data_IF_922356857479
#
_entry.id   IF_922356857479
#
_cell.length_a   1.000
_cell.length_b   1.000
_cell.length_c   1.000
_cell.angle_alpha   90.00
_cell.angle_beta   90.00
_cell.angle_gamma   90.00
#
_symmetry.space_group_name_H-M   'P 1'
#
loop_
_entity.id
_entity.type
_entity.pdbx_description
1 polymer ?
#
# COMPACT_ATOMS: atom_id res chain seq x y z
N UNK A 1 -61.47 38.15 4.19
CA UNK A 1 -60.87 37.49 5.21
C UNK A 1 -59.80 36.86 4.17
N UNK A 2 -58.04 36.87 3.50
CA UNK A 2 -57.96 36.18 2.69
C UNK A 2 -57.03 35.26 3.37
N UNK A 3 -57.06 33.73 2.85
CA UNK A 3 -56.08 32.93 2.95
C UNK A 3 -54.78 33.47 2.68
N UNK A 4 -53.99 33.42 3.18
CA UNK A 4 -52.35 32.98 2.86
C UNK A 4 -51.72 32.04 2.83
N UNK A 5 -51.13 31.60 1.83
CA UNK A 5 -50.58 30.12 1.61
C UNK A 5 -49.12 30.03 1.97
N UNK A 6 -48.25 29.49 2.73
CA UNK A 6 -47.53 29.57 3.36
C UNK A 6 -46.57 28.74 2.18
N UNK A 7 -45.75 29.53 1.63
CA UNK A 7 -44.30 28.84 0.27
C UNK A 7 -43.61 28.60 1.17
N UNK A 8 -43.05 27.17 1.56
CA UNK A 8 -42.02 26.62 2.07
C UNK A 8 -40.41 26.68 1.30
N UNK A 9 -39.68 27.50 1.79
CA UNK A 9 -38.49 27.82 0.34
C UNK A 9 -37.36 26.59 1.41
N UNK A 10 -37.48 25.33 0.15
CA UNK A 10 -36.65 24.56 0.67
C UNK A 10 -34.80 25.01 0.31
N UNK A 11 -34.10 25.39 1.20
CA UNK A 11 -32.60 25.60 1.22
C UNK A 11 -31.94 24.62 1.11
N UNK A 12 -31.48 24.20 -0.76
CA UNK A 12 -30.73 23.03 -0.69
C UNK A 12 -29.17 23.60 -0.26
N UNK A 13 -28.83 22.51 0.72
CA UNK A 13 -27.48 22.34 1.46
C UNK A 13 -27.02 21.59 0.16
N UNK A 14 -25.92 22.34 -0.61
CA UNK A 14 -24.76 21.49 -1.41
C UNK A 14 -23.85 21.08 -0.38
N UNK A 15 -23.88 19.46 -0.06
CA UNK A 15 -22.86 18.87 0.68
C UNK A 15 -21.68 18.96 -0.67
N UNK A 16 -20.73 19.16 -0.53
CA UNK A 16 -19.59 19.03 -1.47
C UNK A 16 -19.07 17.83 -0.75
N UNK A 17 -19.44 16.81 -1.81
CA UNK A 17 -18.72 15.36 -2.00
C UNK A 17 -16.98 15.56 -2.10
N UNK A 18 -16.31 15.69 -1.75
CA UNK A 18 -14.98 15.13 -1.84
C UNK A 18 -14.57 13.91 -2.18
N UNK A 19 -14.55 13.79 -3.61
CA UNK A 19 -14.42 13.48 -4.99
C UNK A 19 -12.92 12.58 -4.31
N UNK A 20 -12.38 11.43 -3.23
CA UNK A 20 -11.38 10.92 -3.28
C UNK A 20 -10.65 9.72 -4.56
N UNK A 21 -9.84 10.67 -5.71
CA UNK A 21 -9.74 9.45 -6.68
C UNK A 21 -8.54 9.18 -5.95
N UNK A 22 -7.93 7.68 -5.80
CA UNK A 22 -7.04 7.01 -5.44
C UNK A 22 -5.81 7.59 -6.16
N UNK A 23 -4.99 8.92 -5.14
CA UNK A 23 -4.22 9.46 -6.12
C UNK A 23 -2.96 9.04 -6.08
N UNK A 24 -2.96 8.32 -6.83
CA UNK A 24 -1.49 8.20 -7.72
C UNK A 24 -0.79 8.53 -8.06
N UNK A 25 -0.69 10.23 -7.68
CA UNK A 25 0.07 11.32 -8.23
C UNK A 25 1.28 11.21 -7.51
N UNK A 26 2.28 10.51 -8.44
CA UNK A 26 3.91 10.62 -7.69
C UNK A 26 3.98 12.71 -7.48
N UNK A 27 4.58 12.68 -6.70
CA UNK A 27 4.67 13.78 -6.15
C UNK A 27 5.85 13.94 -6.90
N UNK A 28 6.82 15.67 -6.53
CA UNK A 28 7.95 15.66 -6.97
C UNK A 28 8.54 16.37 -5.79
N UNK A 29 9.80 15.71 -5.39
CA UNK A 29 10.51 16.22 -3.93
C UNK A 29 11.44 17.33 -4.33
N UNK A 30 11.35 18.26 -3.13
CA UNK A 30 12.23 19.64 -3.37
C UNK A 30 13.61 18.86 -3.53
N UNK A 31 14.33 19.26 -4.48
CA UNK A 31 16.01 18.97 -4.53
C UNK A 31 16.74 20.17 -4.56
N UNK A 32 17.77 20.38 -3.96
CA UNK A 32 19.01 21.58 -4.00
C UNK A 32 20.76 21.00 -4.33
N UNK A 33 20.84 21.52 -5.22
CA UNK A 33 22.38 21.37 -5.32
C UNK A 33 23.56 21.94 -4.41
N UNK A 34 23.61 21.44 -3.20
CA UNK A 34 24.72 21.97 -2.53
C UNK A 34 26.15 22.39 -2.70
N UNK A 35 26.81 20.94 -3.17
CA UNK A 35 28.17 21.43 -3.51
C UNK A 35 28.61 20.48 -4.97
N UNK A 36 29.39 21.31 -5.76
CA UNK A 36 30.03 20.72 -6.75
C UNK A 36 31.43 21.23 -6.99
N UNK A 37 31.99 20.03 -7.74
CA UNK A 37 33.30 20.26 -8.12
C UNK A 37 33.61 19.01 -8.94
N UNK A 38 35.16 19.39 -9.22
CA UNK A 38 36.06 17.69 -10.37
C UNK A 38 37.32 17.96 -8.99
N UNK A 39 37.81 16.55 -9.33
CA UNK A 39 39.07 16.01 -8.79
C UNK A 39 40.40 15.85 -9.82
N UNK A 40 41.58 16.23 -9.95
CA UNK A 40 42.42 15.39 -11.38
C UNK A 40 43.80 15.21 -10.77
N UNK A 41 44.04 14.06 -11.39
CA UNK A 41 44.87 13.29 -10.75
C UNK A 41 46.79 14.06 -10.87
N UNK A 42 46.68 14.64 -11.89
CA UNK A 42 48.25 15.38 -12.55
C UNK A 42 48.24 17.00 -11.58
N UNK A 43 47.16 16.83 -10.84
CA UNK A 43 47.04 17.67 -9.67
C UNK A 43 46.42 17.55 -8.84
N UNK A 44 47.10 16.78 -8.30
CA UNK A 44 46.67 16.07 -6.86
C UNK A 44 46.24 16.82 -5.68
N UNK A 45 46.79 18.09 -5.80
CA UNK A 45 47.03 18.64 -4.60
C UNK A 45 45.72 19.75 -4.56
N UNK A 46 45.50 20.36 -5.53
CA UNK A 46 44.72 21.51 -6.73
C UNK A 46 43.02 21.12 -6.14
N UNK A 47 42.13 22.29 -5.55
CA UNK A 47 40.83 22.26 -5.20
C UNK A 47 40.44 23.35 -6.54
N UNK A 48 39.27 22.76 -7.19
CA UNK A 48 37.92 23.12 -8.47
C UNK A 48 36.82 23.70 -8.20
N UNK A 49 36.56 23.68 -6.68
CA UNK A 49 35.36 23.99 -6.52
C UNK A 49 34.46 25.77 -6.55
N UNK A 50 35.36 26.14 -7.59
CA UNK A 50 35.03 27.65 -8.08
C UNK A 50 34.82 27.23 -9.21
N UNK A 51 35.05 26.31 -9.92
CA UNK A 51 35.27 26.20 -11.37
C UNK A 51 33.88 25.90 -12.03
N UNK A 52 33.72 26.79 -13.31
CA UNK A 52 32.35 27.05 -13.98
C UNK A 52 32.37 25.76 -14.49
N UNK A 53 32.67 24.84 -14.66
CA UNK A 53 32.77 23.48 -15.39
C UNK A 53 33.12 22.06 -14.28
N UNK A 54 32.02 21.04 -14.48
CA UNK A 54 31.98 19.68 -13.72
C UNK A 54 32.82 19.03 -15.03
N UNK A 55 34.35 18.02 -14.91
CA UNK A 55 35.32 17.47 -15.83
C UNK A 55 35.07 15.99 -15.13
N UNK A 56 34.96 15.26 -16.26
CA UNK A 56 35.37 13.65 -16.18
C UNK A 56 36.17 13.54 -17.00
N UNK A 57 37.30 12.81 -17.06
CA UNK A 57 38.15 12.00 -18.23
C UNK A 57 39.09 10.93 -17.92
N UNK A 58 39.03 10.30 -18.80
CA UNK A 58 39.81 8.48 -18.62
C UNK A 58 41.75 8.59 -18.98
N UNK A 59 41.71 9.87 -19.81
CA UNK A 59 43.06 9.76 -20.50
C UNK A 59 44.06 9.37 -19.30
N UNK A 60 45.30 8.12 -20.02
CA UNK A 60 46.14 8.36 -18.97
C UNK A 60 47.20 9.49 -18.77
N UNK A 61 47.45 9.48 -17.11
CA UNK A 61 47.84 10.68 -16.79
C UNK A 61 47.20 11.72 -16.38
N UNK A 62 46.07 12.34 -16.74
CA UNK A 62 44.84 13.54 -16.61
C UNK A 62 44.06 12.48 -16.52
N UNK A 63 43.76 12.11 -15.36
CA UNK A 63 42.09 11.93 -14.92
C UNK A 63 41.61 13.09 -14.46
N UNK A 64 39.86 13.35 -14.29
CA UNK A 64 39.10 13.90 -13.95
C UNK A 64 38.16 13.28 -13.43
N UNK A 65 37.51 13.45 -12.36
CA UNK A 65 36.34 12.72 -11.60
C UNK A 65 35.47 13.65 -11.11
N UNK A 66 34.05 14.19 -11.41
CA UNK A 66 33.13 15.08 -10.83
C UNK A 66 32.54 14.47 -9.33
N UNK A 67 32.40 14.99 -8.26
CA UNK A 67 31.65 15.18 -7.58
C UNK A 67 30.58 15.87 -7.17
N UNK A 68 29.38 15.47 -6.67
CA UNK A 68 28.32 16.65 -6.73
C UNK A 68 27.02 15.71 -5.61
N UNK A 69 26.89 17.11 -4.55
CA UNK A 69 26.35 16.77 -3.10
C UNK A 69 25.07 17.06 -3.55
N UNK A 70 23.69 16.87 -3.34
CA UNK A 70 22.12 17.25 -3.39
C UNK A 70 21.59 17.38 -1.85
N UNK A 71 20.97 18.24 -1.93
CA UNK A 71 19.95 17.39 -0.18
C UNK A 71 18.35 17.25 -0.63
N UNK A 72 18.15 15.97 -0.49
CA UNK A 72 16.54 15.76 -1.01
C UNK A 72 15.19 15.99 0.11
N UNK A 73 14.54 16.97 -0.29
CA UNK A 73 13.25 16.90 1.16
C UNK A 73 12.48 16.18 0.22
N UNK A 74 12.05 14.97 1.09
CA UNK A 74 10.83 14.23 0.52
C UNK A 74 9.48 14.33 1.54
N UNK A 75 8.51 14.58 1.03
CA UNK A 75 7.08 15.09 1.68
C UNK A 75 7.12 14.07 3.14
N UNK A 76 6.67 14.84 4.22
CA UNK A 76 5.83 13.63 5.14
C UNK A 76 5.03 12.50 4.99
N UNK A 77 5.08 11.43 4.93
CA UNK A 77 4.59 10.33 4.79
C UNK A 77 4.47 10.01 3.11
N UNK A 78 5.77 9.83 2.70
CA UNK A 78 6.36 9.57 1.00
C UNK A 78 7.39 8.83 1.51
N UNK A 79 7.88 7.95 0.28
CA UNK A 79 9.36 7.52 -0.11
C UNK A 79 9.89 8.23 -1.90
N UNK A 80 10.90 7.93 -1.76
CA UNK A 80 11.47 7.95 -3.07
C UNK A 80 11.20 6.90 -3.76
N UNK A 81 10.78 7.14 -4.90
CA UNK A 81 10.30 5.98 -5.79
C UNK A 81 11.25 5.77 -7.37
N UNK A 82 11.69 7.13 -7.81
CA UNK A 82 12.22 7.57 -8.98
C UNK A 82 13.36 8.45 -8.49
N UNK A 83 14.64 8.75 -9.28
CA UNK A 83 15.45 9.62 -8.54
C UNK A 83 16.43 9.95 -10.48
N UNK A 84 16.39 10.69 -11.08
CA UNK A 84 17.35 11.11 -12.25
C UNK A 84 18.07 12.40 -11.96
N UNK A 85 19.40 11.92 -12.30
CA UNK A 85 20.49 13.24 -12.03
C UNK A 85 20.62 13.40 -13.54
N UNK A 86 20.67 15.00 -13.72
CA UNK A 86 20.59 15.45 -15.22
C UNK A 86 21.69 16.27 -15.23
N UNK A 87 22.77 16.36 -16.45
CA UNK A 87 23.65 17.24 -16.44
C UNK A 87 23.88 17.82 -18.03
N UNK A 88 24.03 18.79 -18.01
CA UNK A 88 24.36 19.30 -19.21
C UNK A 88 25.76 19.79 -19.94
N UNK A 89 25.45 18.78 -21.10
CA UNK A 89 26.88 18.58 -21.40
C UNK A 89 27.74 19.89 -21.94
N UNK A 90 28.82 19.72 -22.11
CA UNK A 90 29.77 20.82 -23.07
C UNK A 90 30.62 20.20 -23.83
N UNK A 91 30.44 19.05 -23.96
CA UNK A 91 31.70 18.10 -25.29
C UNK A 91 29.88 16.72 -25.17
N UNK A 92 30.81 16.54 -26.22
CA UNK A 92 30.65 14.92 -27.11
C UNK A 92 31.10 13.67 -26.68
N UNK A 93 30.21 12.50 -26.50
CA UNK A 93 30.89 11.36 -26.94
C UNK A 93 30.56 10.45 -27.70
N UNK A 94 31.14 9.57 -27.95
CA UNK A 94 31.19 8.56 -29.17
C UNK A 94 30.12 7.33 -28.32
N UNK A 95 29.37 6.25 -29.15
CA UNK A 95 28.88 5.40 -28.65
C UNK A 95 29.55 4.62 -27.46
N UNK A 96 30.31 4.05 -27.46
CA UNK A 96 32.18 3.45 -26.79
C UNK A 96 32.78 4.43 -25.77
N UNK A 97 32.04 5.46 -25.90
CA UNK A 97 32.77 6.65 -24.84
C UNK A 97 31.66 6.81 -23.87
N UNK A 98 31.31 7.06 -22.47
CA UNK A 98 30.80 6.71 -21.16
C UNK A 98 31.16 7.14 -20.07
N UNK A 99 30.23 7.57 -19.42
CA UNK A 99 30.04 8.45 -18.39
C UNK A 99 29.94 7.73 -17.25
N UNK A 100 30.34 7.00 -16.36
CA UNK A 100 29.17 6.11 -15.14
C UNK A 100 29.30 6.98 -13.45
N UNK A 101 28.32 6.39 -13.31
CA UNK A 101 27.36 7.36 -11.99
C UNK A 101 27.70 6.17 -10.62
N UNK A 102 28.53 7.16 -9.45
CA UNK A 102 28.59 6.04 -7.91
C UNK A 102 27.86 6.87 -6.80
N UNK A 103 27.65 6.09 -5.79
CA UNK A 103 27.66 6.82 -5.10
C UNK A 103 28.78 7.37 -4.28
N UNK A 104 29.35 8.24 -3.33
CA UNK A 104 31.11 8.20 -2.45
C UNK A 104 31.00 7.39 -1.46
N UNK A 105 31.86 6.71 -1.12
CA UNK A 105 32.65 5.93 0.43
C UNK A 105 32.04 7.06 1.46
N UNK A 106 32.52 8.30 1.55
CA UNK A 106 32.63 9.15 2.64
C UNK A 106 31.90 10.75 1.72
N UNK A 107 32.03 11.14 3.16
CA UNK A 107 31.41 13.13 3.09
C UNK A 107 32.64 13.51 2.32
N UNK A 108 32.63 14.88 1.56
CA UNK A 108 33.90 16.00 1.26
C UNK A 108 33.04 16.82 1.27
N UNK A 109 34.05 18.15 1.54
CA UNK A 109 33.62 19.64 1.33
C UNK A 109 34.17 20.13 -0.04
N UNK A 110 33.51 20.95 -0.57
CA UNK A 110 33.94 21.42 -1.74
C UNK A 110 34.74 22.32 -1.87
N UNK A 111 35.32 23.02 -1.16
CA UNK A 111 36.94 23.57 -0.56
C UNK A 111 37.85 23.12 -0.01
N UNK A 112 37.45 21.57 0.51
CA UNK A 112 38.76 21.17 0.70
C UNK A 112 39.28 19.71 0.57
N UNK A 113 38.37 19.56 -0.94
CA UNK A 113 38.56 17.81 -1.34
C UNK A 113 39.38 17.97 -2.39
N UNK A 114 40.42 17.35 -2.89
CA UNK A 114 41.63 17.59 -4.07
C UNK A 114 41.67 15.75 -4.48
N UNK A 115 41.97 15.45 -5.27
CA UNK A 115 42.53 14.19 -5.71
C UNK A 115 42.90 13.65 -4.55
N UNK A 116 43.91 13.65 -3.46
CA UNK A 116 44.44 13.26 -2.84
C UNK A 116 43.74 12.50 -1.27
N UNK A 117 42.21 13.56 -1.37
CA UNK A 117 41.66 13.23 -0.74
C UNK A 117 39.78 13.03 -0.83
N UNK A 118 40.22 12.54 -2.44
CA UNK A 118 38.77 12.70 -2.97
C UNK A 118 37.88 11.04 -2.19
N UNK A 119 36.73 10.98 -2.23
CA UNK A 119 36.28 10.04 -1.48
C UNK A 119 36.21 9.05 -2.90
N UNK A 120 36.27 7.68 -2.19
CA UNK A 120 36.35 6.62 -3.29
C UNK A 120 34.97 6.58 -3.67
N UNK A 121 35.25 5.64 -4.79
CA UNK A 121 33.22 5.20 -5.60
C UNK A 121 32.48 4.09 -5.01
N UNK A 122 31.49 4.43 -4.08
CA UNK A 122 30.85 3.62 -3.47
C UNK A 122 30.01 3.04 -5.08
N UNK A 123 28.88 2.98 -4.39
CA UNK A 123 27.57 1.85 -5.17
C UNK A 123 27.56 2.37 -6.56
N UNK A 124 27.73 1.74 -7.90
CA UNK A 124 27.59 1.91 -9.28
C UNK A 124 25.87 2.12 -9.51
N UNK A 125 25.89 2.86 -9.67
CA UNK A 125 24.49 3.60 -10.13
C UNK A 125 23.90 3.48 -11.89
N UNK A 126 25.01 3.48 -12.27
CA UNK A 126 24.67 3.43 -14.16
C UNK A 126 25.63 4.27 -14.96
N UNK A 127 25.65 3.94 -16.27
CA UNK A 127 26.56 4.69 -16.90
C UNK A 127 25.80 5.22 -18.11
N UNK A 128 26.31 6.47 -18.79
CA UNK A 128 25.16 6.81 -19.71
C UNK A 128 26.71 7.67 -21.03
N UNK A 129 26.28 7.32 -22.45
CA UNK A 129 27.35 8.05 -23.58
C UNK A 129 26.54 7.78 -24.73
N UNK A 130 27.16 8.10 -26.14
CA UNK A 130 26.75 8.83 -27.18
C UNK A 130 26.11 9.40 -27.10
N UNK A 131 26.34 10.80 -26.09
CA UNK A 131 25.40 11.87 -26.48
C UNK A 131 26.26 13.17 -26.98
N UNK A 132 25.65 14.09 -27.40
CA UNK A 132 25.67 15.60 -28.33
C UNK A 132 26.26 16.52 -26.97
N UNK A 133 27.15 17.33 -27.77
CA UNK A 133 27.23 18.57 -26.79
C UNK A 133 26.66 19.81 -26.95
N UNK A 134 26.01 20.07 -25.78
CA UNK A 134 24.79 20.75 -25.47
C UNK A 134 23.48 20.26 -25.17
N UNK A 135 23.58 19.12 -24.90
CA UNK A 135 22.54 18.18 -24.20
C UNK A 135 22.47 18.04 -23.04
N UNK A 136 21.63 17.35 -22.71
CA UNK A 136 20.61 16.99 -21.30
C UNK A 136 21.39 15.37 -21.67
N UNK A 137 21.87 14.90 -20.10
CA UNK A 137 22.86 13.75 -20.03
C UNK A 137 22.01 13.20 -18.74
N UNK A 138 20.99 12.09 -18.51
CA UNK A 138 20.85 11.70 -17.76
C UNK A 138 20.86 10.26 -16.93
N UNK A 139 21.38 10.31 -15.97
CA UNK A 139 21.18 9.13 -15.23
C UNK A 139 20.08 8.41 -14.18
N UNK A 140 19.92 7.40 -14.67
CA UNK A 140 18.58 6.90 -13.42
C UNK A 140 19.78 6.43 -11.91
N UNK A 141 19.88 7.31 -11.01
CA UNK A 141 20.32 7.18 -9.37
C UNK A 141 19.65 7.09 -8.60
N UNK A 142 18.48 6.11 -9.13
CA UNK A 142 17.39 5.93 -7.87
C UNK A 142 18.14 4.96 -6.66
N UNK A 143 18.68 3.85 -6.84
CA UNK A 143 19.12 3.51 -5.76
C UNK A 143 20.08 3.87 -5.71
N UNK A 144 20.94 5.34 -5.37
CA UNK A 144 21.89 6.11 -4.75
C UNK A 144 21.16 7.58 -4.03
N UNK A 145 19.58 7.34 -4.07
CA UNK A 145 19.03 8.28 -3.36
C UNK A 145 18.06 7.65 -1.98
N UNK A 146 18.81 7.95 -0.90
CA UNK A 146 17.47 7.50 0.19
C UNK A 146 16.43 7.67 0.61
N UNK A 147 15.20 6.81 0.73
CA UNK A 147 13.94 6.60 0.34
C UNK A 147 13.21 7.68 1.37
N UNK A 148 14.16 7.97 2.07
CA UNK A 148 13.47 9.35 3.12
C UNK A 148 14.46 10.90 2.73
N UNK A 149 14.81 10.64 1.45
CA UNK A 149 15.16 12.07 1.18
C UNK A 149 16.71 12.26 2.34
N UNK A 150 17.46 12.94 2.47
CA UNK A 150 18.64 13.63 2.99
C UNK A 150 19.80 13.99 1.67
N UNK A 151 20.95 13.88 2.21
CA UNK A 151 22.34 14.32 1.69
C UNK A 151 22.80 13.15 0.48
N UNK A 152 23.07 13.36 -0.68
CA UNK A 152 22.89 12.51 -1.48
C UNK A 152 24.33 12.63 -1.98
N UNK A 153 25.19 11.96 -2.06
CA UNK A 153 26.35 12.32 -2.82
C UNK A 153 26.38 10.98 -4.29
N UNK A 154 27.42 12.42 -4.88
CA UNK A 154 27.17 11.41 -6.52
C UNK A 154 29.15 11.46 -6.64
N UNK A 155 29.20 10.52 -7.22
CA UNK A 155 30.92 10.62 -8.01
C UNK A 155 30.73 10.04 -9.41
N UNK A 156 31.36 11.27 -10.46
CA UNK A 156 31.22 10.50 -11.89
C UNK A 156 32.40 10.18 -12.19
N UNK A 157 32.62 9.36 -13.09
CA UNK A 157 34.17 8.66 -13.66
C UNK A 157 33.84 8.61 -14.91
N UNK A 158 34.80 8.27 -16.33
CA UNK A 158 34.72 8.21 -17.56
C UNK A 158 35.87 8.01 -18.14
N UNK A 159 35.60 6.50 -19.19
CA UNK A 159 36.52 5.85 -19.96
C UNK A 159 37.09 6.84 -21.08
N UNK A 160 36.36 7.69 -21.22
CA UNK A 160 37.17 8.67 -22.41
C UNK A 160 38.38 8.75 -22.07
N UNK A 161 38.23 9.00 -23.44
CA UNK A 161 40.37 9.12 -23.86
C UNK A 161 40.36 10.44 -23.95
N UNK A 162 39.30 11.14 -23.30
CA UNK A 162 39.67 13.36 -23.77
C UNK A 162 38.49 13.61 -22.73
N UNK A 163 38.52 14.61 -22.60
CA UNK A 163 38.11 15.73 -21.51
C UNK A 163 36.31 16.00 -21.74
N UNK A 164 35.41 15.41 -20.92
CA UNK A 164 34.07 15.22 -20.80
C UNK A 164 33.70 16.38 -19.99
N UNK A 165 33.13 17.24 -20.28
CA UNK A 165 32.63 18.78 -19.51
C UNK A 165 31.01 18.73 -19.18
N UNK A 166 30.73 19.17 -18.03
CA UNK A 166 29.03 19.33 -17.61
C UNK A 166 29.47 21.00 -16.77
N UNK A 167 28.00 21.42 -17.34
CA UNK A 167 28.17 22.56 -16.59
C UNK A 167 28.13 22.15 -15.05
N UNK A 168 28.66 22.95 -14.21
CA UNK A 168 28.70 23.42 -12.89
C UNK A 168 27.64 24.07 -12.36
N UNK A 169 27.50 24.24 -10.79
CA UNK A 169 27.14 25.12 -10.16
C UNK A 169 27.18 26.56 -10.22
N UNK A 170 28.52 26.61 -10.84
CA UNK A 170 29.27 28.31 -10.46
C UNK A 170 28.97 28.54 -12.34
N UNK A 171 28.32 27.82 -12.73
CA UNK A 171 27.82 28.32 -14.59
C UNK A 171 26.55 29.71 -14.18
N UNK A 172 27.39 30.78 -14.69
CA UNK A 172 26.57 31.68 -15.24
C UNK A 172 25.04 31.45 -16.04
N UNK A 173 24.65 30.27 -16.61
CA UNK A 173 23.59 29.51 -17.25
C UNK A 173 22.67 28.83 -16.15
N UNK A 174 21.97 29.65 -15.14
CA UNK A 174 21.51 29.09 -13.83
C UNK A 174 20.44 27.97 -14.34
N UNK A 175 20.04 28.39 -15.91
CA UNK A 175 18.73 27.36 -16.26
C UNK A 175 19.27 25.13 -16.30
N UNK A 176 20.54 25.61 -16.60
CA UNK A 176 21.68 24.02 -17.22
C UNK A 176 22.15 23.89 -15.99
N UNK A 177 22.77 24.53 -15.10
CA UNK A 177 23.18 23.83 -13.80
C UNK A 177 22.42 23.24 -13.56
N UNK A 178 23.55 21.73 -13.02
CA UNK A 178 22.67 20.10 -12.57
C UNK A 178 21.74 19.99 -12.14
N UNK A 179 20.82 18.93 -12.32
CA UNK A 179 19.63 18.77 -11.43
C UNK A 179 19.53 17.21 -11.04
N UNK A 180 18.91 17.00 -9.88
CA UNK A 180 18.51 15.82 -9.29
C UNK A 180 16.91 15.91 -9.73
N UNK A 181 15.67 15.20 -10.38
CA UNK A 181 14.97 15.18 -10.57
C UNK A 181 13.95 13.69 -9.67
N UNK A 182 13.45 14.02 -8.42
CA UNK A 182 13.13 12.68 -7.60
C UNK A 182 11.19 12.81 -7.40
N UNK A 183 11.29 11.55 -7.76
CA UNK A 183 9.55 11.43 -7.88
C UNK A 183 9.40 10.34 -6.78
N UNK A 184 8.05 10.52 -5.70
CA UNK A 184 8.13 10.09 -4.65
C UNK A 184 6.50 9.58 -4.71
N UNK A 185 6.43 8.80 -3.77
CA UNK A 185 4.65 8.05 -3.63
C UNK A 185 4.57 8.11 -2.33
N UNK A 186 3.22 7.84 -1.59
CA UNK A 186 2.82 7.99 -0.17
C UNK A 186 3.35 6.55 0.14
N UNK A 187 3.89 6.82 1.47
CA UNK A 187 4.42 5.38 2.08
C UNK A 187 2.82 4.51 2.96
N UNK A 188 2.64 3.08 2.10
CA UNK A 188 1.78 2.18 2.25
C UNK A 188 2.08 2.68 3.75
N UNK A 189 0.49 3.09 4.46
CA UNK A 189 0.08 2.95 5.81
C UNK A 189 -0.31 1.67 6.21
N UNK A 190 -0.19 0.58 6.52
CA UNK A 190 -0.40 -0.62 7.27
C UNK A 190 -1.79 0.10 7.64
N UNK A 191 -2.48 -0.65 6.98
CA UNK A 191 -4.37 -0.52 7.71
C UNK A 191 -4.26 -2.19 8.36
N UNK A 192 -3.89 -2.68 8.42
CA UNK A 192 -3.74 -4.15 9.05
C UNK A 192 -3.56 -3.98 10.85
N UNK A 193 -5.16 -4.51 11.31
CA UNK A 193 -5.16 -4.60 12.64
C UNK A 193 -3.64 -5.30 13.65
N UNK A 194 -3.81 -5.94 13.09
CA UNK A 194 -2.84 -6.91 13.37
C UNK A 194 -1.18 -6.33 13.16
N UNK A 195 -0.97 -5.28 12.33
CA UNK A 195 0.20 -4.65 12.21
C UNK A 195 -0.01 -3.35 13.28
N UNK A 196 -1.42 -2.64 13.59
CA UNK A 196 -1.03 -1.30 14.03
C UNK A 196 -1.37 -1.94 15.38
N UNK A 197 -1.87 -2.81 16.15
CA UNK A 197 -2.05 -3.08 16.97
C UNK A 197 -1.14 -4.18 17.91
N UNK A 198 -0.07 -4.87 17.30
CA UNK A 198 0.87 -6.06 17.48
C UNK A 198 0.57 -7.25 17.73
N UNK A 199 -0.35 -7.98 17.02
CA UNK A 199 -0.52 -9.07 17.56
C UNK A 199 0.19 -10.13 16.70
N UNK A 200 1.53 -9.92 16.53
CA UNK A 200 2.27 -10.87 16.32
C UNK A 200 1.85 -11.69 15.02
N UNK A 201 2.65 -13.07 14.37
CA UNK A 201 2.79 -13.49 13.49
C UNK A 201 1.09 -14.52 13.22
N UNK A 202 0.26 -14.68 12.48
CA UNK A 202 -0.98 -15.24 12.00
C UNK A 202 -0.21 -16.98 12.20
N UNK A 203 -1.02 -17.42 13.51
CA UNK A 203 -1.20 -18.79 14.02
C UNK A 203 -1.97 -19.88 12.86
N UNK A 204 -2.61 -19.27 11.77
CA UNK A 204 -3.13 -20.05 10.39
C UNK A 204 -4.23 -19.21 10.14
N UNK A 205 -4.21 -19.68 8.64
CA UNK A 205 -5.34 -18.75 7.74
C UNK A 205 -4.88 -19.37 6.17
N UNK A 206 -5.22 -18.31 4.93
CA UNK A 206 -5.60 -18.59 3.95
C UNK A 206 -4.89 -17.18 3.35
N UNK A 207 -4.05 -17.25 2.67
CA UNK A 207 -3.46 -16.10 1.59
C UNK A 207 -3.81 -16.75 0.10
N UNK A 208 -4.32 -17.43 -0.43
CA UNK A 208 -5.36 -17.84 -1.03
C UNK A 208 -4.11 -17.36 -2.98
N UNK A 209 -3.10 -17.41 -2.53
CA UNK A 209 -1.84 -17.31 -3.39
C UNK A 209 -2.11 -18.71 -4.07
N UNK A 210 -3.20 -19.27 -4.79
CA UNK A 210 -3.15 -20.55 -5.34
C UNK A 210 -4.94 -20.46 -6.44
N UNK A 211 -4.51 -21.40 -7.61
CA UNK A 211 -5.96 -21.42 -8.77
C UNK A 211 -6.93 -22.41 -8.51
N UNK A 212 -7.80 -22.32 -8.63
CA UNK A 212 -8.82 -23.34 -8.45
C UNK A 212 -10.22 -22.98 -7.32
N UNK A 213 -10.06 -24.47 -6.90
CA UNK A 213 -11.55 -24.61 -5.97
C UNK A 213 -10.54 -24.04 -4.46
N UNK A 214 -11.01 -23.85 -3.33
CA UNK A 214 -10.31 -23.26 -1.76
C UNK A 214 -10.04 -24.64 -1.37
N UNK A 215 -9.04 -24.64 -1.11
CA UNK A 215 -8.02 -26.15 -0.19
C UNK A 215 -8.86 -26.46 0.69
N UNK A 216 -8.74 -27.95 0.21
CA UNK A 216 -10.16 -28.80 0.82
C UNK A 216 -9.62 -28.97 2.34
N UNK A 217 -8.37 -29.15 2.43
CA UNK A 217 -8.00 -29.45 4.07
C UNK A 217 -7.84 -28.05 4.76
N UNK A 218 -8.07 -26.68 4.16
CA UNK A 218 -8.56 -25.36 5.10
C UNK A 218 -9.92 -25.21 5.37
N UNK A 219 -10.72 -25.74 4.00
CA UNK A 219 -12.31 -25.26 3.80
C UNK A 219 -13.23 -26.12 3.54
N UNK A 220 -14.27 -25.68 4.80
CA UNK A 220 -15.56 -26.36 3.63
C UNK A 220 -16.30 -26.13 3.30
N UNK A 221 -16.15 -26.14 2.02
CA UNK A 221 -17.39 -25.25 1.20
C UNK A 221 -18.19 -25.77 1.03
N UNK A 222 -19.58 -24.96 1.34
CA UNK A 222 -20.75 -25.25 1.49
C UNK A 222 -21.88 -25.60 0.31
N UNK A 223 -22.63 -27.12 0.50
CA UNK A 223 -23.68 -27.14 -0.73
C UNK A 223 -24.52 -27.78 -0.21
N UNK A 224 -25.72 -26.43 -0.10
CA UNK A 224 -26.67 -26.19 0.42
C UNK A 224 -27.87 -26.00 0.39
N UNK A 225 -29.36 -25.42 0.72
CA UNK A 225 -29.98 -24.09 0.54
C UNK A 225 -29.34 -23.13 1.18
N UNK A 226 -29.54 -21.86 0.44
CA UNK A 226 -28.91 -20.38 0.93
C UNK A 226 -29.62 -20.15 2.14
N UNK A 227 -29.27 -18.42 2.23
CA UNK A 227 -29.90 -18.28 3.30
C UNK A 227 -31.28 -18.25 3.99
N UNK A 228 -31.57 -18.39 4.90
CA UNK A 228 -32.65 -18.87 5.48
C UNK A 228 -33.66 -20.17 4.33
N UNK A 229 -33.18 -21.01 3.37
CA UNK A 229 -33.68 -21.53 2.69
C UNK A 229 -33.87 -20.66 1.57
N UNK A 230 -33.44 -19.70 0.99
CA UNK A 230 -33.12 -19.14 -0.21
C UNK A 230 -32.53 -19.05 -0.82
N UNK A 231 -32.86 -18.96 -2.37
CA UNK A 231 -30.91 -19.54 -3.10
C UNK A 231 -30.37 -20.52 -3.02
N UNK A 232 -29.49 -20.94 -3.24
CA UNK A 232 -28.46 -22.31 -3.06
C UNK A 232 -26.96 -21.45 -2.70
N UNK A 233 -26.46 -22.14 -1.64
CA UNK A 233 -24.53 -22.28 -1.48
C UNK A 233 -24.34 -23.56 -2.13
N UNK A 234 -23.66 -22.93 -3.12
CA UNK A 234 -22.60 -23.95 -4.26
C UNK A 234 -21.80 -24.15 -4.67
N UNK A 235 -20.30 -24.86 -4.40
CA UNK A 235 -19.06 -25.57 -4.72
C UNK A 235 -18.32 -24.64 -6.02
N UNK A 236 -19.26 -24.43 -7.03
CA UNK A 236 -19.19 -23.67 -8.06
C UNK A 236 -18.96 -22.67 -8.58
N UNK A 237 -19.66 -21.65 -7.20
CA UNK A 237 -19.50 -20.32 -7.26
C UNK A 237 -18.20 -19.83 -6.44
N UNK A 238 -17.56 -20.49 -6.10
CA UNK A 238 -16.38 -19.91 -5.51
C UNK A 238 -14.81 -20.64 -5.42
N UNK A 239 -14.16 -20.02 -6.31
CA UNK A 239 -12.93 -19.89 -6.91
C UNK A 239 -11.23 -19.04 -6.22
N UNK A 240 -10.68 -19.62 -6.22
CA UNK A 240 -9.17 -18.70 -6.13
C UNK A 240 -8.49 -18.82 -7.54
N UNK A 241 -8.02 -17.30 -7.95
CA UNK A 241 -7.88 -16.94 -9.12
C UNK A 241 -6.10 -16.53 -9.17
N UNK A 242 -5.12 -17.05 -8.01
CA UNK A 242 -3.97 -17.05 -8.20
C UNK A 242 -3.80 -15.61 -7.33
N UNK A 243 -4.68 -15.05 -6.64
CA UNK A 243 -4.35 -13.82 -5.87
C UNK A 243 -5.08 -13.33 -4.79
N UNK A 244 -6.31 -13.91 -4.75
CA UNK A 244 -7.50 -13.79 -4.19
C UNK A 244 -8.86 -14.85 -4.42
N UNK A 245 -9.33 -15.29 -3.02
CA UNK A 245 -10.97 -16.13 -3.65
C UNK A 245 -11.69 -14.80 -4.08
N UNK A 246 -12.49 -15.41 -4.96
CA UNK A 246 -14.18 -15.02 -5.71
C UNK A 246 -15.31 -15.72 -5.53
N UNK A 247 -16.15 -15.29 -4.85
CA UNK A 247 -17.55 -15.97 -4.25
C UNK A 247 -18.31 -14.76 -5.56
N UNK A 248 -19.09 -15.52 -6.63
CA UNK A 248 -20.09 -15.39 -7.35
C UNK A 248 -21.33 -15.34 -6.63
N UNK A 249 -22.40 -14.38 -7.25
CA UNK A 249 -23.48 -14.49 -6.85
C UNK A 249 -24.51 -14.19 -8.18
N UNK A 250 -25.32 -15.45 -8.89
CA UNK A 250 -26.34 -15.14 -10.08
C UNK A 250 -27.50 -14.63 -9.42
N UNK A 251 -28.06 -14.20 -10.56
CA UNK A 251 -29.71 -13.33 -10.48
C UNK A 251 -31.30 -14.36 -9.88
N UNK A 252 -30.41 -15.97 -9.60
CA UNK A 252 -31.83 -16.74 -8.97
C UNK A 252 -30.88 -16.89 -7.54
N UNK A 253 -29.95 -16.51 -7.21
CA UNK A 253 -29.65 -16.37 -5.47
C UNK A 253 -28.86 -17.88 -5.26
N UNK A 254 -28.06 -18.00 -6.53
CA UNK A 254 -26.80 -19.08 -6.79
C UNK A 254 -25.57 -18.83 -6.17
N UNK A 255 -25.55 -18.98 -5.08
CA UNK A 255 -23.86 -18.04 -4.19
C UNK A 255 -23.17 -19.24 -3.70
N UNK A 256 -22.53 -18.87 -3.30
CA UNK A 256 -21.42 -19.39 -2.54
C UNK A 256 -21.31 -19.44 -0.75
N UNK A 257 -20.22 -19.89 -0.27
CA UNK A 257 -20.31 -19.95 1.88
C UNK A 257 -19.36 -20.99 1.60
N UNK A 258 -18.31 -20.70 3.20
CA UNK A 258 -17.64 -21.45 3.42
C UNK A 258 -16.92 -21.46 4.48
N UNK A 259 -17.13 -22.59 5.64
CA UNK A 259 -16.16 -22.34 7.25
C UNK A 259 -15.20 -23.05 7.17
N UNK A 260 -14.44 -22.41 7.90
CA UNK A 260 -13.11 -22.91 7.85
C UNK A 260 -12.49 -24.00 8.84
N UNK A 261 -11.54 -25.39 8.74
CA UNK A 261 -11.39 -26.26 9.60
C UNK A 261 -10.51 -25.84 10.26
N UNK A 262 -9.76 -25.00 10.11
CA UNK A 262 -8.34 -24.22 11.29
C UNK A 262 -9.31 -23.88 12.30
N UNK A 263 -8.41 -23.13 13.59
CA UNK A 263 -8.37 -22.26 14.84
C UNK A 263 -9.75 -21.76 14.88
N UNK A 264 -10.25 -23.45 14.79
CA UNK A 264 -11.25 -23.64 16.05
C UNK A 264 -10.99 -23.17 17.49
N UNK A 265 -11.18 -22.07 17.88
CA UNK A 265 -10.87 -21.58 19.69
C UNK A 265 -11.73 -20.31 19.92
N UNK A 266 -11.89 -20.50 21.05
CA UNK A 266 -12.62 -19.66 21.94
C UNK A 266 -11.99 -18.12 22.06
N UNK A 267 -10.60 -18.23 21.90
CA UNK A 267 -10.64 -16.66 22.25
C UNK A 267 -9.09 -16.47 21.21
N UNK A 268 -8.95 -15.15 20.56
CA UNK A 268 -8.17 -15.41 19.23
C UNK A 268 -8.29 -13.97 18.37
N UNK A 269 -8.38 -13.94 17.27
CA UNK A 269 -7.98 -12.83 16.61
C UNK A 269 -8.14 -12.94 15.11
N UNK A 270 -9.19 -12.55 14.54
CA UNK A 270 -9.23 -12.63 13.21
C UNK A 270 -9.26 -11.26 12.02
N UNK A 271 -8.64 -11.65 10.91
CA UNK A 271 -8.69 -10.54 10.02
C UNK A 271 -8.52 -11.28 8.81
N UNK A 272 -9.45 -10.21 8.07
CA UNK A 272 -10.01 -10.79 6.60
C UNK A 272 -9.56 -9.48 6.01
N UNK A 273 -8.50 -9.29 4.83
CA UNK A 273 -9.15 -8.25 3.55
C UNK A 273 -9.84 -8.80 2.88
N UNK A 274 -11.08 -7.57 2.38
CA UNK A 274 -12.31 -8.84 1.77
C UNK A 274 -13.09 -7.21 1.09
N UNK A 275 -13.10 -7.42 -0.26
CA UNK A 275 -14.16 -6.17 -0.90
C UNK A 275 -15.37 -6.88 -1.27
N UNK A 276 -16.76 -6.74 -1.74
CA UNK A 276 -17.89 -6.97 -2.50
C UNK A 276 -18.54 -6.15 -2.82
N UNK A 277 -19.73 -6.36 -3.91
CA UNK A 277 -20.03 -5.81 -5.32
C UNK A 277 -21.05 -6.57 -5.20
N UNK A 278 -22.53 -6.11 -5.50
CA UNK A 278 -23.53 -6.31 -6.44
C UNK A 278 -24.84 -5.94 -6.10
N UNK A 279 -25.84 -6.58 -6.35
CA UNK A 279 -27.25 -6.14 -6.17
C UNK A 279 -27.76 -5.98 -4.83
N UNK A 280 -28.62 -5.40 -4.12
CA UNK A 280 -29.01 -4.97 -2.84
C UNK A 280 -29.62 -6.16 -2.24
N UNK A 281 -29.85 -7.46 -3.12
CA UNK A 281 -30.25 -8.75 -2.44
C UNK A 281 -28.92 -9.62 -1.90
N UNK A 282 -27.77 -8.88 -2.15
CA UNK A 282 -26.59 -9.78 -1.50
C UNK A 282 -25.81 -9.14 -0.34
N UNK A 283 -25.71 -9.72 0.93
CA UNK A 283 -24.66 -9.86 1.81
C UNK A 283 -23.53 -10.16 2.13
N UNK A 284 -22.43 -9.13 2.12
CA UNK A 284 -21.22 -10.22 1.96
C UNK A 284 -20.99 -9.88 3.50
N UNK A 285 -20.27 -11.21 3.97
CA UNK A 285 -20.79 -11.38 5.32
C UNK A 285 -19.29 -12.25 6.03
N UNK A 286 -18.53 -11.72 7.00
CA UNK A 286 -17.87 -12.00 7.80
C UNK A 286 -17.83 -12.81 8.99
N UNK A 287 -18.21 -14.02 9.42
CA UNK A 287 -18.82 -14.69 10.54
C UNK A 287 -17.84 -15.31 11.74
N UNK A 288 -17.71 -14.85 12.54
CA UNK A 288 -17.20 -16.46 13.42
C UNK A 288 -18.46 -17.23 14.61
N UNK A 289 -18.50 -18.36 13.79
CA UNK A 289 -19.64 -19.37 13.93
C UNK A 289 -19.58 -20.30 14.71
N UNK A 290 -20.43 -20.80 15.80
CA UNK A 290 -20.08 -21.74 16.77
C UNK A 290 -19.82 -23.08 16.53
N UNK A 291 -18.92 -23.52 16.72
CA UNK A 291 -18.68 -25.05 16.68
C UNK A 291 -19.52 -26.22 17.35
N UNK A 292 -20.43 -25.80 18.04
CA UNK A 292 -21.49 -26.86 18.62
C UNK A 292 -22.86 -26.94 17.54
N UNK A 293 -22.30 -25.90 16.71
CA UNK A 293 -23.59 -25.79 15.49
C UNK A 293 -24.86 -25.35 16.60
N UNK A 294 -25.17 -24.71 17.54
CA UNK A 294 -26.22 -24.85 18.80
C UNK A 294 -26.33 -23.37 18.49
N UNK A 295 -27.01 -23.04 17.18
CA UNK A 295 -27.85 -21.41 17.11
C UNK A 295 -29.22 -21.17 17.96
N UNK A 296 -29.46 -20.02 18.00
CA UNK A 296 -28.69 -19.21 18.46
C UNK A 296 -28.07 -18.91 20.10
N UNK A 297 -28.27 -19.83 20.65
CA UNK A 297 -27.61 -20.60 22.06
C UNK A 297 -26.19 -19.56 22.22
N UNK A 298 -25.25 -20.51 21.51
CA UNK A 298 -23.69 -20.51 21.32
C UNK A 298 -22.97 -19.20 20.67
N UNK A 299 -23.93 -18.14 20.16
CA UNK A 299 -24.14 -16.64 19.53
C UNK A 299 -23.23 -17.09 18.26
N UNK A 300 -23.08 -15.99 17.70
CA UNK A 300 -22.49 -15.12 16.45
C UNK A 300 -21.89 -14.13 16.32
N UNK A 301 -20.84 -13.95 15.44
CA UNK A 301 -20.25 -12.60 15.73
C UNK A 301 -20.04 -12.35 14.14
N UNK A 302 -20.57 -11.40 13.18
CA UNK A 302 -20.87 -11.35 11.93
C UNK A 302 -19.59 -9.57 12.21
N UNK A 303 -18.48 -9.95 12.05
CA UNK A 303 -17.75 -8.46 11.92
C UNK A 303 -17.41 -7.66 11.44
N UNK A 304 -17.95 -8.19 10.23
CA UNK A 304 -18.33 -7.69 8.87
C UNK A 304 -19.45 -8.03 7.86
N UNK A 305 -20.78 -7.41 8.20
CA UNK A 305 -21.71 -7.33 7.31
C UNK A 305 -22.52 -6.74 6.46
N UNK A 306 -22.78 -6.37 4.79
CA UNK A 306 -23.05 -5.19 4.42
C UNK A 306 -24.93 -5.97 4.80
N UNK A 307 -25.95 -5.00 4.52
CA UNK A 307 -26.94 -5.29 4.21
C UNK A 307 -28.29 -4.86 2.96
N UNK A 308 -27.39 -5.14 1.72
CA UNK A 308 -27.86 -4.93 0.68
C UNK A 308 -27.49 -3.17 0.39
N UNK A 309 -26.66 -2.67 1.41
CA UNK A 309 -26.18 -1.13 1.01
C UNK A 309 -24.96 -1.56 1.24
N UNK A 310 -23.89 -1.46 -0.16
CA UNK A 310 -22.56 -1.46 -0.67
C UNK A 310 -21.62 -0.24 0.03
N UNK A 311 -22.42 0.81 0.71
CA UNK A 311 -22.11 1.88 1.17
C UNK A 311 -22.30 2.13 2.25
N UNK A 312 -22.60 0.98 2.93
CA UNK A 312 -22.13 0.85 4.85
C UNK A 312 -21.80 -0.71 5.12
N UNK A 313 -21.10 -1.19 5.59
CA UNK A 313 -20.67 -2.17 6.69
C UNK A 313 -21.48 -2.38 8.58
N UNK A 314 -21.73 -2.95 8.52
CA UNK A 314 -22.05 -3.46 9.90
C UNK A 314 -21.28 -4.77 11.04
N UNK A 315 -21.44 -4.80 11.98
CA UNK A 315 -21.34 -5.74 13.14
C UNK A 315 -22.03 -6.36 13.93
N UNK A 316 -22.49 -7.04 13.97
CA UNK A 316 -23.47 -7.60 14.56
C UNK A 316 -22.90 -8.76 15.65
N UNK A 317 -23.41 -8.66 16.84
CA UNK A 317 -22.99 -9.60 18.06
C UNK A 317 -24.21 -10.00 18.23
N UNK A 318 -24.41 -10.98 17.88
CA UNK A 318 -25.55 -12.40 18.42
C UNK A 318 -25.42 -12.62 19.25
N UNK A 319 -25.98 -12.87 20.38
CA UNK A 319 -25.91 -13.37 21.98
C UNK A 319 -27.05 -14.42 22.66
N UNK A 320 -27.13 -15.41 23.29
CA UNK A 320 -28.07 -16.28 24.03
C UNK A 320 -29.15 -16.56 23.20
N UNK A 321 -29.81 -17.77 23.96
CA UNK A 321 -31.02 -18.39 23.45
C UNK A 321 -32.22 -17.50 22.80
N UNK A 322 -32.53 -16.15 22.98
CA UNK A 322 -33.55 -15.71 22.77
C UNK A 322 -32.86 -15.08 21.59
N UNK A 323 -31.50 -14.94 20.83
CA UNK A 323 -30.75 -14.31 19.56
C UNK A 323 -31.19 -12.50 19.95
N UNK A 324 -30.69 -12.15 20.94
CA UNK A 324 -29.87 -11.03 21.47
C UNK A 324 -28.82 -10.31 20.82
N UNK A 325 -28.65 -8.74 20.23
CA UNK A 325 -27.71 -8.60 19.19
C UNK A 325 -27.60 -7.07 19.82
N UNK A 326 -25.97 -7.35 20.17
CA UNK A 326 -25.17 -5.49 20.12
C UNK A 326 -24.72 -5.16 18.77
N UNK A 327 -24.90 -4.56 18.30
CA UNK A 327 -24.58 -3.81 17.06
C UNK A 327 -23.94 -2.85 16.71
N UNK A 328 -23.35 -2.25 15.57
CA UNK A 328 -22.76 -1.11 15.32
C UNK A 328 -22.51 -1.09 13.74
N UNK A 329 -22.76 0.37 12.86
CA UNK A 329 -22.78 0.37 11.52
C UNK A 329 -21.70 1.77 11.38
N UNK A 330 -21.59 1.83 10.11
CA UNK A 330 -20.30 2.81 9.66
C UNK A 330 -20.51 3.04 7.91
N UNK A 331 -20.59 4.80 7.45
CA UNK A 331 -20.35 4.38 6.19
C UNK A 331 -18.94 4.06 5.74
N UNK A 332 -18.72 2.97 4.75
CA UNK A 332 -17.30 2.57 4.14
C UNK A 332 -18.35 1.45 2.90
N UNK A 333 -17.18 2.64 1.58
CA UNK A 333 -17.03 1.64 0.65
C UNK A 333 -16.77 0.57 0.65
N UNK A 334 -17.64 -0.92 0.52
CA UNK A 334 -17.52 -1.83 0.76
C UNK A 334 -16.95 -2.47 -0.96
N UNK A 335 -17.20 -1.63 -1.88
CA UNK A 335 -16.44 -2.16 -3.23
C UNK A 335 -15.18 -1.92 -3.15
N UNK A 336 -14.63 -1.26 -2.52
CA UNK A 336 -13.22 -1.49 -2.36
C UNK A 336 -12.03 -2.55 -1.02
N UNK A 337 -11.53 -2.65 -1.42
CA UNK A 337 -10.70 -3.95 -0.34
C UNK A 337 -10.80 -2.70 1.33
N UNK A 338 -11.20 -3.76 2.03
CA UNK A 338 -10.53 -3.34 3.60
C UNK A 338 -9.87 -4.36 4.22
N UNK A 339 -9.60 -4.42 5.57
CA UNK A 339 -9.23 -4.97 6.27
C UNK A 339 -10.22 -5.52 7.20
N UNK A 340 -10.90 -6.26 7.57
CA UNK A 340 -11.97 -6.20 8.53
C UNK A 340 -11.62 -7.16 9.69
N UNK A 341 -11.25 -6.99 11.12
CA UNK A 341 -11.09 -7.48 12.50
C UNK A 341 -11.86 -7.74 13.15
N UNK A 342 -11.91 -8.81 14.02
CA UNK A 342 -12.40 -9.07 15.34
C UNK A 342 -11.02 -9.68 16.46
N UNK A 343 -10.89 -8.70 17.46
CA UNK A 343 -10.24 -9.13 18.94
C UNK A 343 -11.27 -9.74 19.65
N UNK A 344 -11.38 -11.20 19.81
CA UNK A 344 -12.00 -11.81 20.69
C UNK A 344 -11.36 -12.57 22.20
N UNK A 345 -11.87 -11.94 23.65
CA UNK A 345 -10.62 -12.20 24.34
C UNK A 345 -11.79 -12.34 25.66
N UNK A 346 -10.88 -13.01 27.23
CA UNK A 346 -12.19 -12.51 27.96
C UNK A 346 -12.61 -11.52 28.25
N UNK A 347 -11.77 -10.62 28.16
CA UNK A 347 -12.44 -8.83 28.04
C UNK A 347 -13.56 -8.54 27.28
N UNK A 348 -14.44 -8.96 26.58
CA UNK A 348 -14.79 -8.57 25.37
C UNK A 348 -14.43 -8.92 24.16
N UNK A 349 -15.29 -8.35 23.06
CA UNK A 349 -15.41 -8.35 21.88
C UNK A 349 -15.12 -6.74 20.85
N UNK A 350 -14.42 -6.50 20.24
CA UNK A 350 -13.67 -5.61 19.90
C UNK A 350 -13.42 -5.88 18.26
N UNK A 351 -14.26 -4.83 17.31
CA UNK A 351 -14.19 -4.77 15.89
C UNK A 351 -13.55 -3.72 15.43
N UNK A 352 -12.63 -3.76 14.45
CA UNK A 352 -12.06 -3.01 13.74
C UNK A 352 -12.17 -3.27 11.65
N UNK A 353 -11.78 -1.88 11.76
CA UNK A 353 -12.06 -1.87 10.26
C UNK A 353 -11.06 -0.64 9.36
N UNK A 354 -9.78 -1.49 8.92
CA UNK A 354 -8.42 -1.05 8.81
C UNK A 354 -7.92 -0.45 9.95
N UNK A 355 -7.50 -1.10 10.59
CA UNK A 355 -7.04 -1.09 12.10
C UNK A 355 -7.40 0.13 12.95
N UNK A 356 -8.54 0.27 12.76
CA UNK A 356 -9.24 1.77 13.52
C UNK A 356 -10.66 1.00 14.27
N UNK A 357 -10.42 0.93 15.65
CA UNK A 357 -11.80 0.25 16.11
C UNK A 357 -13.59 0.80 16.03
N UNK A 358 -14.10 0.11 16.09
CA UNK A 358 -15.20 0.90 15.72
C UNK A 358 -16.97 -0.04 16.46
N UNK A 359 -16.83 -0.87 17.13
CA UNK A 359 -17.02 -1.73 17.84
C UNK A 359 -16.71 -2.28 18.97
N UNK A 360 -17.38 -2.11 20.00
CA UNK A 360 -16.49 -2.90 21.33
C UNK A 360 -18.11 -3.23 22.41
N UNK A 361 -18.13 -4.84 22.55
CA UNK A 361 -18.74 -5.03 23.42
C UNK A 361 -18.17 -6.17 24.54
N UNK A 362 -18.25 -5.30 26.22
CA UNK A 362 -17.14 -6.01 27.10
C UNK A 362 -18.19 -6.34 28.76
N UNK A 363 -19.56 -6.77 27.76
CA UNK A 363 -20.52 -7.45 28.82
C UNK A 363 -20.26 -9.08 29.20
N UNK A 364 -19.90 -9.08 29.73
CA UNK A 364 -19.11 -10.80 30.38
C UNK A 364 -21.11 -11.72 29.66
N UNK A 365 -22.03 -11.25 30.30
CA UNK A 365 -23.27 -12.09 29.64
C UNK A 365 -23.34 -11.85 27.86
N UNK A 366 -22.92 -11.21 27.22
CA UNK A 366 -22.91 -11.30 25.66
C UNK A 366 -21.65 -12.05 25.39
N UNK A 367 -20.68 -13.46 25.96
CA UNK A 367 -19.70 -13.75 25.70
C UNK A 367 -20.35 -14.93 24.97
N UNK A 368 -19.91 -15.48 23.87
CA UNK A 368 -20.33 -16.84 23.21
C UNK A 368 -19.44 -18.16 24.00
N UNK A 369 -20.02 -18.98 24.55
CA UNK A 369 -20.12 -19.52 25.47
C UNK A 369 -18.73 -21.04 25.23
N UNK A 370 -18.53 -21.11 23.79
CA UNK A 370 -18.10 -22.02 22.89
C UNK A 370 -16.55 -21.41 22.19
N UNK A 371 -15.97 -22.43 21.48
CA UNK A 371 -15.18 -22.38 20.05
C UNK A 371 -15.68 -21.73 18.95
N UNK A 372 -15.39 -20.90 18.41
CA UNK A 372 -15.73 -20.63 17.58
C UNK A 372 -14.66 -21.03 16.21
N UNK A 373 -15.10 -21.22 14.68
CA UNK A 373 -14.38 -20.50 13.30
C UNK A 373 -14.75 -19.85 12.45
N UNK A 374 -13.98 -19.58 11.57
CA UNK A 374 -14.00 -18.47 10.73
C UNK A 374 -15.57 -19.11 9.73
N UNK A 375 -16.79 -18.33 9.12
CA UNK A 375 -16.87 -18.39 8.03
C UNK A 375 -16.81 -17.22 7.33
N UNK A 376 -16.83 -17.05 5.74
CA UNK A 376 -17.36 -16.04 4.80
C UNK A 376 -18.40 -16.58 3.77
N UNK A 377 -19.25 -15.31 3.60
CA UNK A 377 -20.34 -16.08 2.76
C UNK A 377 -20.99 -14.76 2.10
N UNK A 378 -21.37 -15.12 0.84
CA UNK A 378 -22.46 -14.43 0.09
C UNK A 378 -23.33 -14.66 0.15
N UNK A 379 -24.72 -14.04 0.98
CA UNK A 379 -25.96 -14.60 1.43
C UNK A 379 -26.88 -13.87 0.40
N UNK A 380 -28.18 -14.81 -0.01
CA UNK A 380 -28.99 -14.30 -0.57
C UNK A 380 -30.50 -14.11 0.07
N UNK A 381 -30.89 -12.73 -0.39
CA UNK A 381 -31.65 -11.95 0.90
C UNK A 381 -33.26 -11.48 -0.58
N UNK A 382 -33.62 -12.31 -1.24
CA UNK A 382 -35.01 -11.95 -1.85
C UNK A 382 -35.78 -11.19 -1.59
N UNK A 383 -35.75 -10.07 -2.10
CA UNK A 383 -36.97 -8.83 -2.13
C UNK A 383 -37.90 -8.92 -3.40
N UNK A 384 -38.39 -7.68 -3.04
CA UNK A 384 -39.17 -7.29 -4.31
C UNK A 384 -39.01 -6.90 -5.51
N UNK A 385 -37.32 -6.24 -5.36
CA UNK A 385 -36.56 -5.63 -6.52
C UNK A 385 -36.60 -6.42 -7.63
N UNK A 386 -35.51 -5.76 -8.25
CA UNK A 386 -35.28 -6.25 -10.13
C UNK A 386 -33.96 -7.56 -9.44
N UNK A 387 -33.48 -8.96 -9.37
CA UNK A 387 -32.83 -9.50 -9.11
C UNK A 387 -31.60 -9.18 -9.88
N UNK A 388 -30.44 -8.86 -9.31
CA UNK A 388 -29.26 -9.20 -10.00
C UNK A 388 -27.97 -9.90 -9.56
N UNK A 389 -26.53 -9.51 -10.12
CA UNK A 389 -25.44 -10.05 -9.71
C UNK A 389 -24.61 -9.91 -8.46
N UNK A 390 -23.84 -10.79 -8.03
CA UNK A 390 -22.85 -10.48 -6.72
C UNK A 390 -21.61 -10.72 -6.49
N UNK A 391 -20.97 -9.84 -5.71
CA UNK A 391 -19.28 -10.74 -5.89
C UNK A 391 -18.92 -10.33 -4.26
N UNK A 392 -18.28 -11.52 -3.78
CA UNK A 392 -17.44 -11.23 -2.43
C UNK A 392 -15.81 -11.30 -3.04
N UNK A 393 -15.05 -10.77 -2.69
CA UNK A 393 -13.75 -11.47 -2.73
C UNK A 393 -12.69 -11.05 -2.06
N UNK A 394 -11.66 -11.79 -1.37
CA UNK A 394 -11.25 -11.70 0.10
C UNK A 394 -9.67 -12.53 -0.41
N UNK A 395 -8.65 -11.46 -0.09
CA UNK A 395 -7.41 -11.33 -1.07
C UNK A 395 -6.97 -12.15 0.80
N UNK A 396 -6.88 -12.34 1.55
CA UNK A 396 -6.47 -12.93 2.53
C UNK A 396 -7.04 -12.80 3.73
N UNK A 397 -7.56 -14.27 4.61
CA UNK A 397 -7.33 -14.57 6.06
C UNK A 397 -6.36 -14.82 6.82
N UNK A 398 -6.47 -14.54 7.84
CA UNK A 398 -5.53 -14.27 8.97
C UNK A 398 -6.23 -14.70 10.47
N UNK A 399 -5.40 -15.51 11.44
CA UNK A 399 -5.76 -16.13 11.93
C UNK A 399 -4.70 -15.51 13.46
N UNK A 400 -4.78 -15.07 14.64
CA UNK A 400 -3.59 -14.64 15.51
C UNK A 400 -4.18 -15.07 17.10
N UNK A 401 -3.21 -15.53 17.97
CA UNK A 401 -3.45 -15.53 19.31
C UNK A 401 -3.66 -14.76 19.71
N UNK A 402 -4.44 -15.23 20.96
CA UNK A 402 -5.01 -13.73 21.86
C UNK A 402 -4.17 -13.58 22.60
N UNK A 403 -4.92 -12.38 23.46
CA UNK A 403 -3.67 -11.65 24.59
C UNK A 403 -2.91 -12.70 25.34
N UNK A 404 -2.03 -12.86 25.45
CA UNK A 404 -1.11 -13.92 26.65
C UNK A 404 -1.13 -14.99 26.75
N UNK A 405 -1.44 -15.51 25.36
CA UNK A 405 -1.46 -17.30 24.98
C UNK A 405 0.15 -17.51 23.87
N UNK A 406 1.31 -16.72 24.02
CA UNK A 406 2.20 -17.03 23.61
C UNK A 406 3.13 -17.97 24.03
#
# INVERSE_FOLDING_TARGET
MFWRKCVAVASSILVAVAITTPMSANAAATTSLTMDTYVQADRATSNFGNSVRLSTEGRANIWRNSLLRFNVKVPAGEHVVSAKLRLHSESSTSSTEFVDAFTTSSAWTERGVTWNNAPARGAWLGKVGGFAAGSWVEWDVTKGVAAKGGEQNFKLESNAQKWVGFKSRESSSSALRPKLVVTTAPDTVATEAAVIKGWGTPIAGDEFNYTGAPDATKWNVYNSPGHAGNGIRSPQQVTVDGSKMVINGTADGTTAGMGAKFANQKYGRWEVRAAGSGDNEYHMVSILWPDSENWPCDGEVDYAETTGDWNVIKFFHHYGCSNSQTWASRPLDVTQFHNYAVDWSPTGIVGYVDGLEWFRDTDPAHQPPGSMHQTLQLDWFPDSTANGVGEMRVDWIRVYAAVGTA
#
